data_IF_014189947317
#
_entry.id   IF_014189947317
#
_cell.length_a   1.000
_cell.length_b   1.000
_cell.length_c   1.000
_cell.angle_alpha   90.00
_cell.angle_beta   90.00
_cell.angle_gamma   90.00
#
_symmetry.space_group_name_H-M   'P 1'
#
loop_
_entity.id
_entity.type
_entity.pdbx_description
1 polymer ?
#
# COMPACT_ATOMS: atom_id res chain seq x y z
N UNK A 1 -37.09 -39.04 -3.59
CA UNK A 1 -37.82 -38.06 -3.24
C UNK A 1 -35.97 -37.01 -3.56
N UNK A 2 -36.31 -35.86 -4.89
CA UNK A 2 -35.07 -34.93 -5.15
C UNK A 2 -35.43 -33.56 -4.30
N UNK A 3 -34.09 -33.50 -3.67
CA UNK A 3 -34.14 -32.05 -3.10
C UNK A 3 -33.47 -31.27 -4.10
N UNK A 4 -34.48 -30.32 -4.63
CA UNK A 4 -33.55 -29.22 -5.14
C UNK A 4 -32.68 -28.17 -4.34
N UNK A 5 -31.82 -28.55 -4.60
CA UNK A 5 -30.52 -27.06 -4.12
C UNK A 5 -31.05 -25.93 -4.88
N UNK A 6 -31.43 -24.72 -4.21
CA UNK A 6 -31.91 -23.70 -4.71
C UNK A 6 -30.25 -22.73 -5.10
N UNK A 7 -29.81 -22.46 -5.93
CA UNK A 7 -28.82 -21.04 -6.72
C UNK A 7 -29.30 -20.51 -6.33
N UNK A 8 -28.02 -19.24 -5.32
CA UNK A 8 -28.23 -18.23 -6.23
C UNK A 8 -29.14 -16.70 -5.84
N UNK A 9 -29.18 -16.36 -4.62
CA UNK A 9 -29.62 -15.16 -4.58
C UNK A 9 -28.55 -13.81 -4.87
N UNK A 10 -29.15 -13.47 -6.10
CA UNK A 10 -28.36 -12.11 -6.98
C UNK A 10 -28.60 -10.99 -5.88
N UNK A 11 -28.16 -10.64 -5.27
CA UNK A 11 -28.13 -9.29 -4.37
C UNK A 11 -28.17 -8.17 -5.84
N UNK A 12 -29.10 -7.50 -6.48
CA UNK A 12 -29.05 -6.46 -7.50
C UNK A 12 -28.84 -5.14 -6.12
N UNK A 13 -27.65 -4.58 -6.26
CA UNK A 13 -27.55 -3.25 -5.93
C UNK A 13 -27.95 -2.20 -6.91
N UNK A 14 -29.02 -1.50 -7.04
CA UNK A 14 -29.37 -0.57 -7.98
C UNK A 14 -29.21 0.95 -7.71
N UNK A 15 -28.07 1.19 -7.60
CA UNK A 15 -27.17 2.32 -7.73
C UNK A 15 -26.94 2.97 -9.03
N UNK A 16 -27.55 4.00 -9.49
CA UNK A 16 -28.18 4.79 -10.54
C UNK A 16 -26.56 5.48 -11.59
N UNK A 17 -25.60 5.58 -11.01
CA UNK A 17 -24.27 6.23 -11.02
C UNK A 17 -23.50 4.86 -12.05
N UNK A 18 -23.48 3.68 -11.41
CA UNK A 18 -22.33 2.62 -11.98
C UNK A 18 -22.62 2.02 -12.76
N UNK A 19 -22.17 1.69 -14.02
CA UNK A 19 -22.04 0.46 -15.00
C UNK A 19 -21.97 -0.51 -14.44
N UNK A 20 -22.75 -1.80 -14.31
CA UNK A 20 -22.07 -2.99 -13.71
C UNK A 20 -21.12 -3.61 -14.34
N UNK A 21 -20.16 -3.64 -13.06
CA UNK A 21 -19.30 -4.41 -13.92
C UNK A 21 -19.45 -5.78 -13.13
N UNK A 22 -19.45 -6.70 -14.40
CA UNK A 22 -19.46 -8.34 -14.01
C UNK A 22 -18.12 -8.78 -13.67
N UNK A 23 -17.50 -8.83 -12.49
CA UNK A 23 -16.81 -9.89 -12.32
C UNK A 23 -16.77 -11.51 -12.52
N UNK A 24 -16.35 -11.44 -13.52
CA UNK A 24 -16.42 -13.07 -13.33
C UNK A 24 -15.84 -14.00 -12.75
N UNK A 25 -15.94 -14.48 -11.66
CA UNK A 25 -15.14 -15.40 -10.91
C UNK A 25 -14.83 -16.57 -11.76
N UNK A 26 -13.39 -16.23 -12.06
CA UNK A 26 -12.84 -17.27 -12.49
C UNK A 26 -12.26 -18.50 -11.85
N UNK A 27 -12.63 -19.53 -12.06
CA UNK A 27 -12.01 -20.92 -11.40
C UNK A 27 -10.45 -20.87 -10.79
N UNK A 28 -10.53 -21.10 -9.93
CA UNK A 28 -9.10 -21.51 -9.12
C UNK A 28 -8.87 -22.00 -10.28
N UNK A 29 -7.41 -21.41 -10.83
CA UNK A 29 -6.57 -22.54 -12.11
C UNK A 29 -5.54 -23.61 -11.51
N UNK A 30 -5.65 -24.49 -11.09
CA UNK A 30 -4.89 -25.56 -10.70
C UNK A 30 -3.78 -25.58 -11.38
N UNK A 31 -2.86 -25.02 -10.13
CA UNK A 31 -1.06 -25.27 -10.86
C UNK A 31 -0.68 -24.56 -11.99
N UNK A 32 -0.32 -22.87 -11.16
CA UNK A 32 0.92 -22.62 -12.14
C UNK A 32 1.65 -21.85 -10.28
N UNK A 33 2.52 -22.55 -9.92
CA UNK A 33 3.51 -22.36 -9.28
C UNK A 33 3.99 -20.68 -9.21
N UNK A 34 3.45 -19.44 -9.70
CA UNK A 34 3.78 -18.71 -9.77
C UNK A 34 3.58 -17.51 -8.61
N UNK A 35 4.69 -16.96 -8.38
CA UNK A 35 5.01 -16.22 -7.18
C UNK A 35 3.72 -15.20 -7.10
N UNK A 36 3.60 -14.94 -6.38
CA UNK A 36 2.55 -13.69 -5.39
C UNK A 36 3.69 -12.49 -5.19
N UNK A 37 3.68 -10.90 -5.62
CA UNK A 37 4.11 -10.04 -5.73
C UNK A 37 3.60 -9.07 -5.31
N UNK A 38 4.05 -8.04 -4.85
CA UNK A 38 3.40 -6.75 -4.68
C UNK A 38 3.21 -5.37 -6.15
N UNK A 39 1.97 -5.26 -6.74
CA UNK A 39 2.14 -4.38 -7.85
C UNK A 39 1.77 -3.33 -6.90
N UNK A 40 2.52 -1.56 -7.08
CA UNK A 40 2.18 -0.51 -7.29
C UNK A 40 1.47 -0.40 -8.28
N UNK A 41 -0.03 0.30 -7.97
CA UNK A 41 -0.95 0.50 -9.10
C UNK A 41 -1.78 1.90 -8.96
N UNK A 42 -1.69 2.02 -9.97
CA UNK A 42 -2.24 3.46 -10.40
C UNK A 42 -4.26 3.42 -10.27
N UNK A 43 -5.25 3.76 -9.36
CA UNK A 43 -6.05 3.83 -9.55
C UNK A 43 -6.85 5.26 -10.56
N UNK A 44 -7.30 5.23 -11.36
CA UNK A 44 -7.67 6.62 -11.72
C UNK A 44 -8.88 7.03 -11.26
N UNK A 45 -9.11 8.62 -10.91
CA UNK A 45 -10.48 8.87 -10.45
C UNK A 45 -10.75 9.06 -9.13
N UNK A 46 -9.59 8.79 -8.31
CA UNK A 46 -9.84 8.44 -7.21
C UNK A 46 -11.03 7.48 -6.32
N UNK A 47 -10.69 6.51 -6.91
CA UNK A 47 -11.71 5.43 -7.14
C UNK A 47 -10.70 4.11 -6.17
N UNK A 48 -9.80 4.81 -5.40
CA UNK A 48 -8.73 3.61 -5.26
C UNK A 48 -9.76 2.94 -3.51
N UNK A 49 -10.24 3.17 -3.01
CA UNK A 49 -11.34 2.41 -1.75
C UNK A 49 -12.40 1.80 -2.56
N UNK A 50 -12.88 2.13 -3.41
CA UNK A 50 -13.53 1.03 -4.63
C UNK A 50 -13.38 0.14 -4.82
N UNK A 51 -11.77 0.37 -5.72
CA UNK A 51 -11.00 -1.21 -5.94
C UNK A 51 -10.71 -1.76 -5.03
N UNK A 52 -10.39 -1.73 -3.52
CA UNK A 52 -9.76 -1.95 -2.39
C UNK A 52 -11.12 -3.04 -2.08
N UNK A 53 -12.49 -2.54 -1.79
CA UNK A 53 -13.76 -3.16 -1.99
C UNK A 53 -13.64 -4.26 -2.73
N UNK A 54 -14.11 -4.39 -4.02
CA UNK A 54 -14.00 -5.53 -4.54
C UNK A 54 -13.04 -6.54 -4.56
N UNK A 55 -11.48 -5.87 -4.56
CA UNK A 55 -10.74 -7.09 -3.93
C UNK A 55 -10.49 -7.93 -2.77
N UNK A 56 -11.17 -7.07 -1.64
CA UNK A 56 -11.15 -7.16 -0.28
C UNK A 56 -12.65 -8.50 -0.75
N UNK A 57 -13.49 -8.22 -1.61
CA UNK A 57 -14.66 -9.32 -2.03
C UNK A 57 -14.20 -10.36 -2.58
N UNK A 58 -13.52 -10.45 -3.34
CA UNK A 58 -12.62 -11.64 -4.03
C UNK A 58 -11.04 -12.17 -3.49
N UNK A 59 -11.12 -11.52 -2.18
CA UNK A 59 -9.90 -12.22 -1.41
C UNK A 59 -8.41 -12.22 -1.53
N UNK A 60 -8.66 -10.94 -2.28
CA UNK A 60 -6.64 -10.87 -2.86
C UNK A 60 -6.85 -9.77 -1.87
N UNK A 61 -5.48 -9.78 -1.33
CA UNK A 61 -4.78 -8.59 -0.31
C UNK A 61 -4.15 -7.84 -1.38
N UNK A 62 -4.77 -6.15 -0.66
CA UNK A 62 -4.40 -5.25 -0.75
C UNK A 62 -4.36 -4.36 0.00
N UNK A 63 -3.24 -3.04 -0.52
CA UNK A 63 -3.05 -1.84 1.08
C UNK A 63 -3.26 -0.41 0.69
N UNK A 64 -3.76 0.40 1.07
CA UNK A 64 -3.76 1.56 0.62
C UNK A 64 -3.05 2.24 1.92
N UNK A 65 -2.07 2.95 1.96
CA UNK A 65 -1.12 3.89 2.78
C UNK A 65 -2.91 5.36 3.00
N UNK A 66 -3.32 5.19 4.74
CA UNK A 66 -4.31 5.70 5.12
C UNK A 66 -3.84 6.74 6.21
N UNK A 67 -4.33 8.01 6.73
CA UNK A 67 -3.97 8.70 7.86
C UNK A 67 -5.39 9.54 7.85
N UNK A 68 -5.21 9.76 9.31
CA UNK A 68 -6.69 10.67 9.66
C UNK A 68 -6.55 12.02 9.63
N UNK A 69 -7.52 12.56 8.97
CA UNK A 69 -7.44 14.24 9.08
C UNK A 69 -9.22 14.62 9.72
N UNK A 70 -8.47 15.85 9.87
CA UNK A 70 -9.80 16.27 10.97
C UNK A 70 -10.77 17.59 9.67
N UNK A 71 -11.62 17.55 9.78
CA UNK A 71 -12.19 18.72 8.83
C UNK A 71 -13.66 18.54 9.78
N UNK A 72 -13.70 19.99 9.08
CA UNK A 72 -14.97 20.78 9.56
C UNK A 72 -16.76 20.11 8.62
N UNK A 73 -16.84 19.86 9.58
CA UNK A 73 -18.45 19.50 8.54
C UNK A 73 -19.35 20.10 9.88
N UNK A 74 -20.22 21.09 9.05
CA UNK A 74 -21.75 21.28 9.97
C UNK A 74 -21.55 21.75 11.37
N UNK A 75 -20.17 22.73 10.86
CA UNK A 75 -19.67 22.80 12.47
C UNK A 75 -19.14 22.22 13.04
N UNK A 76 -19.02 20.97 13.28
CA UNK A 76 -18.45 19.81 13.99
C UNK A 76 -16.96 19.13 13.61
N UNK A 77 -15.88 19.36 14.32
CA UNK A 77 -14.87 18.86 14.13
C UNK A 77 -15.16 17.15 14.04
N UNK A 78 -14.93 16.31 12.63
CA UNK A 78 -15.42 15.04 12.01
C UNK A 78 -13.86 14.34 11.86
N UNK A 79 -13.58 13.63 12.43
CA UNK A 79 -12.43 12.82 12.01
C UNK A 79 -12.35 11.86 11.02
N UNK A 80 -11.56 11.99 9.80
CA UNK A 80 -12.04 10.97 8.54
C UNK A 80 -10.44 10.40 8.03
N UNK A 81 -11.04 8.91 7.96
CA UNK A 81 -9.37 8.08 7.67
C UNK A 81 -9.36 8.53 6.16
N UNK A 82 -8.80 9.11 5.91
CA UNK A 82 -8.34 9.43 4.26
C UNK A 82 -6.88 8.88 3.25
N UNK A 83 -6.75 8.43 2.19
CA UNK A 83 -5.62 7.88 1.30
C UNK A 83 -4.76 9.24 1.49
N UNK A 84 -3.46 8.89 2.01
CA UNK A 84 -2.09 9.88 1.92
C UNK A 84 -1.48 10.02 0.60
N UNK A 85 -1.98 9.02 -0.35
CA UNK A 85 -1.84 9.11 -1.67
C UNK A 85 -2.69 8.67 -2.45
N UNK A 86 -3.19 10.00 -3.18
CA UNK A 86 -4.73 9.56 -4.13
C UNK A 86 -4.45 8.86 -5.03
N UNK A 87 -4.97 7.82 -6.33
CA UNK A 87 -4.89 7.03 -6.91
C UNK A 87 -3.32 5.69 -6.76
N UNK A 88 -3.54 5.42 -5.62
CA UNK A 88 -2.55 4.51 -5.15
C UNK A 88 -3.23 3.17 -4.40
N UNK A 89 -2.77 2.27 -5.01
CA UNK A 89 -2.84 0.67 -4.25
C UNK A 89 -2.53 -0.07 -4.59
N UNK A 90 -1.41 -0.75 -3.33
CA UNK A 90 -0.94 -2.19 -3.35
C UNK A 90 -1.76 -3.10 -3.72
N UNK A 91 -1.38 -4.07 -4.62
CA UNK A 91 -2.21 -5.57 -4.94
C UNK A 91 -0.95 -6.72 -4.86
N UNK A 92 -1.41 -7.29 -3.09
CA UNK A 92 -0.43 -8.98 -3.56
C UNK A 92 -1.17 -9.88 -4.60
N UNK A 93 -0.44 -10.18 -5.37
CA UNK A 93 -1.30 -11.12 -6.21
C UNK A 93 -0.24 -11.25 -7.77
N UNK A 94 -0.60 -12.72 -8.13
CA UNK A 94 0.24 -13.22 -9.58
C UNK A 94 0.14 -12.13 -10.75
N UNK A 95 1.33 -12.60 -11.57
CA UNK A 95 1.46 -11.45 -12.82
C UNK A 95 0.48 -12.45 -13.59
N UNK A 96 -0.02 -13.03 -13.61
CA UNK A 96 -0.94 -13.66 -14.21
C UNK A 96 -2.30 -13.25 -14.05
N UNK A 97 -2.64 -13.04 -12.89
CA UNK A 97 -4.14 -12.90 -12.37
C UNK A 97 -4.26 -11.48 -12.21
N UNK A 98 -3.01 -10.90 -12.34
CA UNK A 98 -2.84 -9.06 -12.21
C UNK A 98 -3.49 -8.27 -13.71
N UNK A 99 -2.95 -9.82 -15.09
CA UNK A 99 -4.01 -9.33 -16.26
C UNK A 99 -4.84 -9.37 -16.11
N UNK A 100 -5.47 -10.15 -15.76
CA UNK A 100 -7.17 -10.62 -15.75
C UNK A 100 -7.79 -9.55 -15.01
N UNK A 101 -7.13 -9.09 -14.01
CA UNK A 101 -7.92 -8.26 -13.32
C UNK A 101 -7.98 -7.21 -13.74
N UNK A 102 -6.72 -6.44 -14.76
CA UNK A 102 -6.47 -5.40 -15.70
C UNK A 102 -7.88 -5.39 -16.77
N UNK A 103 -8.17 -6.13 -17.48
CA UNK A 103 -8.69 -6.66 -17.86
C UNK A 103 -10.59 -6.03 -17.69
N UNK A 104 -10.72 -6.43 -16.39
CA UNK A 104 -12.02 -6.16 -15.42
C UNK A 104 -12.06 -5.35 -14.97
N UNK A 105 -11.38 -4.40 -14.72
CA UNK A 105 -10.37 -3.22 -14.40
C UNK A 105 -9.86 -2.32 -14.89
N UNK A 106 -10.71 -1.47 -16.05
CA UNK A 106 -9.96 -0.77 -16.92
C UNK A 106 -8.69 0.38 -16.50
N UNK A 107 -9.14 1.44 -15.22
CA UNK A 107 -8.82 2.17 -14.95
C UNK A 107 -7.74 1.95 -13.82
N UNK A 108 -7.64 0.83 -13.80
CA UNK A 108 -6.37 0.20 -12.99
C UNK A 108 -5.66 0.22 -14.04
N UNK A 109 -3.84 0.92 -13.54
CA UNK A 109 -2.69 0.85 -14.57
C UNK A 109 -1.40 0.50 -13.63
N UNK A 110 -0.57 0.41 -13.83
CA UNK A 110 0.92 -0.22 -13.38
C UNK A 110 1.35 1.30 -13.06
N UNK A 111 2.00 1.35 -11.96
CA UNK A 111 2.90 2.76 -11.54
C UNK A 111 4.27 1.90 -12.45
N UNK A 112 4.78 2.82 -13.07
CA UNK A 112 5.98 2.46 -13.47
C UNK A 112 7.35 3.51 -13.09
N UNK A 113 8.69 2.92 -12.58
CA UNK A 113 9.73 3.53 -12.52
C UNK A 113 9.89 4.82 -13.74
N UNK A 114 10.01 6.16 -13.69
CA UNK A 114 10.45 7.08 -14.39
C UNK A 114 11.88 6.76 -15.08
N UNK A 115 12.73 5.70 -14.64
CA UNK A 115 13.90 6.04 -14.81
C UNK A 115 14.20 4.15 -15.79
N UNK A 116 13.57 3.32 -15.55
CA UNK A 116 13.61 1.91 -16.22
C UNK A 116 12.54 1.93 -17.29
N UNK A 117 11.78 2.65 -16.99
CA UNK A 117 9.85 2.22 -17.35
C UNK A 117 9.72 1.07 -17.11
N UNK A 118 10.02 0.17 -16.51
CA UNK A 118 9.73 -0.59 -15.40
C UNK A 118 8.38 -0.76 -14.80
N UNK A 119 7.70 -1.75 -14.49
CA UNK A 119 6.86 -1.90 -13.68
C UNK A 119 7.07 -1.97 -12.27
N UNK A 120 6.51 -1.48 -11.39
CA UNK A 120 7.33 -0.80 -9.42
C UNK A 120 6.36 -2.51 -8.89
N UNK A 121 7.63 -3.35 -8.70
CA UNK A 121 7.38 -4.86 -8.04
C UNK A 121 8.02 -4.26 -6.63
N UNK A 122 6.83 -4.40 -5.97
CA UNK A 122 7.38 -4.28 -4.07
C UNK A 122 8.05 -5.24 -3.65
N UNK A 123 9.81 -5.30 -2.98
CA UNK A 123 9.47 -6.67 -1.93
C UNK A 123 8.87 -6.59 -1.28
N UNK A 124 8.70 -8.12 -0.81
CA UNK A 124 7.88 -8.66 0.56
C UNK A 124 8.50 -7.86 1.73
N UNK A 125 9.67 -8.11 2.42
CA UNK A 125 10.01 -7.64 3.04
C UNK A 125 9.27 -6.40 3.55
N UNK A 126 9.95 -5.21 2.82
CA UNK A 126 9.55 -4.30 2.42
C UNK A 126 8.28 -3.40 2.46
N UNK A 127 7.89 -4.28 1.94
CA UNK A 127 5.57 -3.94 1.94
C UNK A 127 5.68 -4.55 3.59
N UNK A 128 5.74 -5.72 3.78
CA UNK A 128 5.44 -6.18 5.33
C UNK A 128 5.81 -4.66 6.30
N UNK A 129 7.10 -4.66 6.33
CA UNK A 129 7.24 -3.32 7.44
C UNK A 129 6.68 -2.25 7.28
N UNK A 130 6.44 -1.90 5.68
CA UNK A 130 5.25 -0.66 5.10
C UNK A 130 4.52 -0.97 5.86
N UNK A 131 3.51 -1.97 5.42
CA UNK A 131 2.48 -2.62 6.26
C UNK A 131 1.55 -1.75 7.64
N UNK A 132 3.10 -2.68 8.34
CA UNK A 132 3.07 -2.97 9.77
C UNK A 132 3.54 -1.04 10.02
N UNK A 133 3.53 -0.40 9.73
CA UNK A 133 3.52 1.40 10.59
C UNK A 133 2.86 1.76 10.08
N UNK A 134 2.61 2.02 8.59
CA UNK A 134 1.63 2.78 7.71
C UNK A 134 0.47 2.15 8.71
N UNK A 135 -0.12 0.86 8.69
CA UNK A 135 -1.48 0.50 9.49
C UNK A 135 -1.67 0.76 10.75
N UNK A 136 -0.68 1.11 11.33
CA UNK A 136 -0.90 1.72 12.60
C UNK A 136 -1.81 3.40 12.89
N UNK A 137 -1.88 3.39 11.54
CA UNK A 137 -2.64 5.31 11.52
C UNK A 137 -2.27 5.81 12.79
N UNK A 138 -0.95 6.07 12.71
CA UNK A 138 -0.29 7.09 13.75
C UNK A 138 -0.20 7.94 13.63
N UNK A 139 -0.63 9.21 14.28
CA UNK A 139 -1.27 10.69 13.78
C UNK A 139 0.46 11.09 13.56
N UNK A 140 1.19 10.82 14.03
CA UNK A 140 2.86 11.16 14.35
C UNK A 140 3.73 10.67 12.73
N UNK A 141 2.89 9.69 11.91
CA UNK A 141 3.35 9.66 11.18
C UNK A 141 3.66 10.66 9.70
N UNK A 142 4.61 11.10 8.67
CA UNK A 142 4.66 11.84 8.44
C UNK A 142 5.01 10.74 6.92
N UNK A 143 4.37 11.50 5.99
CA UNK A 143 4.13 11.12 4.80
C UNK A 143 5.40 11.80 3.60
N UNK A 144 5.93 11.49 3.01
CA UNK A 144 6.96 12.53 1.86
C UNK A 144 7.03 11.51 0.26
N UNK A 145 6.65 12.71 -0.23
CA UNK A 145 6.74 12.29 -1.99
C UNK A 145 8.44 11.50 -2.02
N UNK A 146 8.59 10.90 -2.68
CA UNK A 146 9.79 10.35 -3.28
C UNK A 146 11.05 11.57 -3.62
N UNK A 147 10.68 12.44 -3.78
CA UNK A 147 11.26 13.48 -4.25
C UNK A 147 11.55 14.48 -3.34
N UNK A 148 11.28 14.29 -2.41
CA UNK A 148 11.54 15.20 -0.59
C UNK A 148 12.34 14.40 0.38
N UNK A 149 12.77 13.11 -0.08
CA UNK A 149 14.03 12.83 0.52
C UNK A 149 14.79 11.76 -0.45
N UNK A 150 16.10 12.21 0.17
CA UNK A 150 17.48 11.46 -0.54
C UNK A 150 17.93 10.59 0.60
N UNK A 151 17.16 8.88 -0.21
CA UNK A 151 17.84 7.50 0.47
C UNK A 151 19.49 7.72 0.73
N UNK A 152 20.33 8.39 -0.15
CA UNK A 152 21.78 8.00 -0.56
C UNK A 152 22.19 8.54 0.55
N UNK A 153 21.53 9.75 1.28
CA UNK A 153 22.59 10.60 1.92
C UNK A 153 22.15 9.99 3.87
N UNK A 154 21.21 9.07 3.74
CA UNK A 154 20.98 8.20 5.04
C UNK A 154 21.51 7.03 5.57
N UNK A 155 21.82 6.79 6.79
CA UNK A 155 22.14 5.32 7.22
C UNK A 155 21.24 4.93 7.77
N UNK A 156 21.42 3.40 7.30
CA UNK A 156 19.97 2.19 7.47
C UNK A 156 20.51 1.45 8.79
N UNK A 157 19.26 1.52 9.25
CA UNK A 157 19.53 1.29 10.78
C UNK A 157 18.12 0.30 11.00
N UNK A 158 17.85 -0.72 12.07
CA UNK A 158 17.66 -1.41 12.03
C UNK A 158 16.97 -0.90 13.87
N UNK A 159 14.91 -0.70 13.79
CA UNK A 159 14.56 -0.31 15.38
C UNK A 159 14.70 -1.27 16.59
N UNK A 160 15.88 -1.60 17.78
CA UNK A 160 15.98 -2.35 18.67
C UNK A 160 14.90 -2.29 19.79
N UNK A 161 14.19 -1.40 19.68
CA UNK A 161 13.35 -1.00 21.16
C UNK A 161 12.11 -0.20 20.67
N UNK A 162 10.52 -0.19 21.44
CA UNK A 162 9.68 0.66 21.27
C UNK A 162 8.52 0.10 20.44
N UNK A 163 7.51 0.47 19.97
CA UNK A 163 6.47 0.09 19.49
C UNK A 163 6.74 -0.50 18.12
N UNK A 164 7.66 -0.15 17.23
CA UNK A 164 8.21 -0.33 15.97
C UNK A 164 10.17 -1.50 15.76
N UNK A 165 10.19 -2.13 16.75
CA UNK A 165 11.36 -2.47 17.32
C UNK A 165 10.98 -3.57 15.98
N UNK A 166 12.66 -4.22 15.22
CA UNK A 166 12.34 -5.11 14.14
C UNK A 166 12.23 -4.29 13.01
N UNK A 167 11.77 -3.44 12.75
CA UNK A 167 11.55 -2.73 11.16
C UNK A 167 12.80 -1.76 10.78
N UNK A 168 13.13 -2.52 9.54
CA UNK A 168 14.57 -1.38 8.98
C UNK A 168 13.86 0.33 8.30
N UNK A 169 14.85 0.60 8.17
CA UNK A 169 14.85 2.02 7.26
C UNK A 169 16.13 2.82 7.41
N UNK A 170 15.84 4.31 7.01
CA UNK A 170 16.91 4.81 6.65
C UNK A 170 16.90 6.30 7.90
N UNK A 171 17.58 6.06 8.65
CA UNK A 171 18.18 7.27 9.48
C UNK A 171 18.37 8.60 8.85
N UNK A 172 17.83 9.22 8.91
CA UNK A 172 18.11 10.81 7.87
C UNK A 172 16.73 12.02 8.41
N UNK A 173 18.23 13.21 8.24
CA UNK A 173 16.91 14.26 8.66
C UNK A 173 16.18 14.37 7.71
N UNK A 174 14.72 14.54 7.66
CA UNK A 174 14.11 14.73 6.73
C UNK A 174 13.57 16.89 6.88
N UNK A 175 12.98 17.48 6.09
CA UNK A 175 12.47 18.79 5.47
C UNK A 175 11.22 18.74 6.53
N UNK A 176 11.69 20.14 7.53
CA UNK A 176 10.63 20.52 8.20
C UNK A 176 10.66 19.89 9.67
N UNK A 177 11.72 18.92 9.48
CA UNK A 177 12.07 18.05 11.38
C UNK A 177 13.12 18.62 11.96
N UNK A 178 13.51 19.07 13.21
CA UNK A 178 13.98 19.33 13.81
C UNK A 178 15.47 18.09 14.00
N UNK A 179 14.94 16.90 14.20
CA UNK A 179 15.68 16.23 14.47
C UNK A 179 16.06 14.78 13.28
N UNK A 180 17.12 14.34 13.09
CA UNK A 180 16.86 12.99 12.45
C UNK A 180 15.21 11.80 12.75
N UNK A 181 15.18 11.19 11.48
CA UNK A 181 14.09 10.24 11.57
C UNK A 181 14.44 8.69 10.81
N UNK A 182 14.04 8.04 11.65
CA UNK A 182 13.43 6.71 10.76
C UNK A 182 13.13 6.84 9.15
N UNK A 183 12.83 6.74 8.13
CA UNK A 183 12.09 6.78 7.18
C UNK A 183 12.00 5.07 7.19
N UNK A 184 11.29 4.44 6.34
CA UNK A 184 10.70 3.55 5.75
C UNK A 184 10.25 4.55 4.17
N UNK A 185 11.51 3.58 2.96
CA UNK A 185 10.71 4.03 1.62
C UNK A 185 10.20 3.06 1.37
N UNK A 186 9.12 3.09 -0.32
CA UNK A 186 9.12 2.53 -1.16
C UNK A 186 9.32 3.16 -2.42
N UNK A 187 10.54 2.49 -3.21
CA UNK A 187 10.98 2.89 -4.30
C UNK A 187 10.46 3.61 -5.12
N UNK A 188 10.59 5.01 -5.45
CA UNK A 188 9.96 5.55 -6.62
C UNK A 188 8.19 6.02 -6.02
N UNK A 189 7.67 5.53 -5.13
CA UNK A 189 6.17 5.89 -4.74
C UNK A 189 6.08 6.43 -3.42
N UNK A 190 6.66 6.21 -2.82
CA UNK A 190 6.17 6.79 -0.84
C UNK A 190 7.13 6.90 -0.09
N UNK A 191 7.46 7.99 0.83
CA UNK A 191 8.24 7.33 1.98
C UNK A 191 7.58 8.13 2.98
N UNK A 192 7.81 7.20 4.44
CA UNK A 192 7.03 7.51 5.41
C UNK A 192 7.97 7.24 6.54
N UNK A 193 8.18 8.67 7.10
CA UNK A 193 8.82 9.10 8.38
C UNK A 193 8.18 8.74 9.89
N UNK A 194 8.90 7.60 10.18
CA UNK A 194 8.22 7.51 11.74
C UNK A 194 8.46 8.73 12.77
N UNK A 195 7.76 8.86 13.76
CA UNK A 195 8.15 10.01 15.10
C UNK A 195 9.41 9.72 15.43
N UNK A 196 10.06 10.66 16.16
CA UNK A 196 11.29 11.03 16.69
C UNK A 196 11.67 9.50 17.26
N UNK A 197 12.19 8.73 17.17
CA UNK A 197 13.16 7.48 17.74
C UNK A 197 14.10 7.64 18.21
N UNK A 198 14.47 7.76 20.04
CA UNK A 198 15.67 7.34 20.92
C UNK A 198 16.34 7.16 20.07
N UNK A 199 17.82 7.81 19.35
CA UNK A 199 19.35 7.10 19.27
C UNK A 199 19.61 6.10 19.59
N UNK A 200 19.29 5.60 21.34
CA UNK A 200 19.56 4.54 21.94
C UNK A 200 18.76 3.44 21.74
N UNK A 201 17.73 3.30 20.85
CA UNK A 201 16.81 2.49 20.45
C UNK A 201 16.96 2.37 18.46
N UNK A 202 18.20 2.63 17.86
CA UNK A 202 19.04 2.17 16.66
C UNK A 202 19.79 1.59 16.95
N UNK A 203 20.09 0.50 15.75
CA UNK A 203 21.04 -0.43 15.82
C UNK A 203 21.34 0.25 14.05
N UNK A 204 23.10 0.53 13.31
CA UNK A 204 23.28 1.00 12.42
C UNK A 204 23.50 -0.76 11.60
N UNK A 205 23.22 -1.21 10.69
CA UNK A 205 23.43 -1.97 10.16
C UNK A 205 24.17 -1.64 8.94
N UNK A 206 25.68 -2.40 9.46
CA UNK A 206 26.66 -2.10 8.47
C UNK A 206 26.31 -3.10 7.24
N UNK A 207 26.56 -2.92 5.53
CA UNK A 207 26.14 -3.40 4.62
C UNK A 207 27.60 -4.22 4.65
N UNK A 208 27.92 -5.16 4.11
CA UNK A 208 28.94 -5.76 3.80
C UNK A 208 29.38 -5.27 2.47
N UNK A 209 30.82 -4.75 2.65
CA UNK A 209 31.66 -3.63 1.35
C UNK A 209 31.43 -4.49 0.65
N UNK A 210 30.77 -4.36 -0.81
CA UNK A 210 30.96 -5.19 -2.03
C UNK A 210 32.42 -4.88 -2.28
N UNK A 211 32.91 -6.03 -2.40
CA UNK A 211 34.77 -6.30 -3.33
C UNK A 211 33.95 -5.75 -4.48
#
# INVERSE_FOLDING_TARGET
EISECLVGSEMCIRDRKYRKIYVRQSPKSMFCCEKTQWFAMRVTYRRELDVKNLLDQQGVSSFIPMHYVIRMAKKRKVRELVPVVHNLIFIHITQTDMKELKKDIPYLQYMTDSRSGEKIIVPDGQMRDFIAVAGTYDEHLLFFKPEEINPAKGTRVRIIGGDFAGYEGIFIKVKGARDRRVVICIQGIIAMAMATISPDLIEVIKEPKKK
#
